data_IF_525465925324
#
_entry.id   IF_525465925324
#
_cell.length_a   1.000
_cell.length_b   1.000
_cell.length_c   1.000
_cell.angle_alpha   90.00
_cell.angle_beta   90.00
_cell.angle_gamma   90.00
#
_symmetry.space_group_name_H-M   'P 1'
#
loop_
_entity.id
_entity.type
_entity.pdbx_description
1 polymer ?
#
# COMPACT_ATOMS: atom_id res chain seq x y z
N UNK A 1 -2.24 2.64 2.42
CA UNK A 1 -1.42 3.64 1.76
C UNK A 1 -1.57 4.17 0.51
N UNK A 2 -2.02 5.17 0.57
CA UNK A 2 -2.50 6.13 -0.61
C UNK A 2 -1.80 7.07 -0.83
N UNK A 3 -0.84 7.32 0.00
CA UNK A 3 0.06 8.70 0.09
C UNK A 3 -1.05 9.86 -0.03
N UNK A 4 -0.76 10.94 -0.82
CA UNK A 4 -1.77 12.09 -1.34
C UNK A 4 -2.20 11.78 -2.66
N UNK A 5 -2.44 10.68 -3.37
CA UNK A 5 -2.86 10.06 -3.98
C UNK A 5 -2.94 10.64 -5.32
N UNK A 6 -1.47 10.00 -5.26
CA UNK A 6 -0.94 10.28 -6.83
C UNK A 6 -1.84 9.15 -7.74
N UNK A 7 -2.31 8.02 -7.53
CA UNK A 7 -2.43 6.68 -8.10
C UNK A 7 -4.27 7.06 -8.44
N UNK A 8 -4.96 8.04 -7.39
CA UNK A 8 -5.56 8.62 -8.11
C UNK A 8 -6.21 9.69 -8.92
N UNK A 9 -5.39 10.08 -9.15
CA UNK A 9 -4.91 11.19 -10.42
C UNK A 9 -4.64 10.88 -11.38
N UNK A 10 -3.29 9.16 -11.52
CA UNK A 10 -3.42 8.57 -12.72
C UNK A 10 -3.92 8.24 -12.97
N UNK A 11 -5.38 7.43 -12.07
CA UNK A 11 -6.82 6.55 -12.46
C UNK A 11 -7.69 7.66 -13.26
N UNK A 12 -7.72 9.26 -13.26
CA UNK A 12 -8.51 10.00 -13.27
C UNK A 12 -8.01 10.36 -15.17
N UNK A 13 -7.00 10.36 -15.04
CA UNK A 13 -6.76 10.76 -16.50
C UNK A 13 -7.01 9.18 -17.34
N UNK A 14 -6.80 8.34 -17.12
CA UNK A 14 -7.14 6.88 -17.90
C UNK A 14 -8.87 5.97 -17.81
N UNK A 15 -9.44 6.60 -16.96
CA UNK A 15 -10.87 6.11 -16.54
C UNK A 15 -12.05 7.45 -16.48
N UNK A 16 -12.62 7.19 -17.57
CA UNK A 16 -13.41 8.32 -18.10
C UNK A 16 -14.62 8.06 -17.46
N UNK A 17 -14.99 7.03 -16.80
CA UNK A 17 -16.26 6.70 -15.66
C UNK A 17 -16.29 7.36 -14.13
N UNK A 18 -17.32 7.93 -13.92
CA UNK A 18 -18.01 8.78 -12.58
C UNK A 18 -17.27 7.08 -11.30
N UNK A 19 -16.12 7.79 -10.91
CA UNK A 19 -15.99 6.56 -9.49
C UNK A 19 -15.99 7.52 -8.04
N UNK A 20 -16.17 6.55 -7.11
CA UNK A 20 -15.72 6.66 -5.82
C UNK A 20 -14.67 6.42 -5.60
N UNK A 21 -13.45 6.98 -5.41
CA UNK A 21 -12.02 7.23 -4.55
C UNK A 21 -12.27 7.34 -3.11
N UNK A 22 -11.39 6.21 -2.35
CA UNK A 22 -11.56 7.01 -0.71
C UNK A 22 -10.09 6.20 -0.49
N UNK A 23 -9.35 7.07 -0.06
CA UNK A 23 -7.73 7.00 0.75
C UNK A 23 -7.72 6.68 1.97
N UNK A 24 -7.23 5.34 2.05
CA UNK A 24 -7.07 4.78 3.76
C UNK A 24 -5.56 5.64 4.24
N UNK A 25 -5.63 6.16 5.33
CA UNK A 25 -3.98 6.26 5.08
C UNK A 25 -4.02 6.82 6.71
N UNK A 26 -2.40 6.93 7.42
CA UNK A 26 -2.37 7.18 8.36
C UNK A 26 -3.20 8.38 9.71
N UNK A 27 -3.62 8.89 10.80
CA UNK A 27 -3.97 9.93 11.13
C UNK A 27 -3.61 11.04 10.45
N UNK A 28 -1.69 10.98 10.91
CA UNK A 28 -1.37 11.91 10.40
C UNK A 28 -1.66 12.43 9.24
N UNK A 29 -1.44 11.39 8.09
CA UNK A 29 -1.67 11.77 6.28
C UNK A 29 -2.81 12.32 6.00
N UNK A 30 -4.03 12.09 6.72
CA UNK A 30 -5.86 12.15 6.59
C UNK A 30 -5.76 13.68 7.41
N UNK A 31 -4.95 14.42 8.47
CA UNK A 31 -4.83 15.86 8.74
C UNK A 31 -4.46 16.37 8.01
N UNK A 32 -3.47 16.33 7.32
CA UNK A 32 -2.62 16.59 6.69
C UNK A 32 -3.45 17.60 5.26
N UNK A 33 -3.75 15.99 4.72
CA UNK A 33 -4.71 15.82 3.32
C UNK A 33 -6.07 17.36 3.64
N UNK A 34 -6.59 17.60 4.64
CA UNK A 34 -7.37 18.27 5.28
C UNK A 34 -6.84 19.79 5.60
N UNK A 35 -5.89 19.66 6.21
CA UNK A 35 -5.09 21.08 5.81
C UNK A 35 -4.88 22.09 4.92
N UNK A 36 -4.14 20.68 3.64
CA UNK A 36 -4.25 21.04 2.45
C UNK A 36 -5.39 21.23 1.94
N UNK A 37 -6.24 21.12 2.04
CA UNK A 37 -7.81 20.67 0.77
C UNK A 37 -7.90 20.10 -0.03
N UNK A 38 -7.24 18.96 -0.10
CA UNK A 38 -7.32 17.96 -1.13
C UNK A 38 -8.63 17.39 -1.02
N UNK A 39 -9.42 17.50 -1.61
CA UNK A 39 -10.82 17.56 -1.63
C UNK A 39 -11.00 16.63 -3.09
N UNK A 40 -10.51 16.79 -3.82
CA UNK A 40 -10.46 15.63 -5.41
C UNK A 40 -10.45 14.03 -4.73
N UNK A 41 -10.95 13.71 -3.02
CA UNK A 41 -11.14 12.09 -3.02
C UNK A 41 -11.45 12.00 -1.46
N UNK A 42 -12.02 11.32 -1.02
CA UNK A 42 -12.24 11.27 0.06
C UNK A 42 -10.92 10.29 0.67
N UNK A 43 -10.58 11.17 1.86
CA UNK A 43 -9.59 10.52 2.66
C UNK A 43 -9.91 10.25 4.00
N UNK A 44 -9.84 8.95 4.73
CA UNK A 44 -10.12 8.06 5.45
C UNK A 44 -8.91 7.46 6.71
N UNK A 45 -9.14 7.75 8.35
CA UNK A 45 -8.16 6.69 8.74
C UNK A 45 -8.78 5.05 8.70
N UNK A 46 -7.54 4.46 8.57
CA UNK A 46 -7.44 3.11 8.83
C UNK A 46 -8.54 2.83 10.10
N UNK A 47 -10.06 1.99 9.53
CA UNK A 47 -10.38 1.02 10.54
C UNK A 47 -11.55 0.14 10.31
N UNK A 48 -11.83 -0.84 11.11
CA UNK A 48 -11.95 -2.05 11.07
C UNK A 48 -13.35 -2.21 10.11
N UNK A 49 -14.31 -0.68 10.71
CA UNK A 49 -15.43 -0.24 9.73
C UNK A 49 -15.36 -0.44 8.12
N UNK A 50 -14.35 0.30 7.64
CA UNK A 50 -13.96 0.27 6.36
C UNK A 50 -13.78 -0.40 5.69
N UNK A 51 -13.26 -2.35 6.23
CA UNK A 51 -13.09 -3.05 5.51
C UNK A 51 -14.45 -3.95 5.28
N UNK A 52 -14.98 -3.40 6.14
CA UNK A 52 -16.66 -3.90 6.35
C UNK A 52 -17.31 -3.35 5.07
N UNK A 53 -17.18 -2.61 4.21
CA UNK A 53 -17.57 -1.79 3.71
C UNK A 53 -17.80 -2.35 1.66
N UNK A 54 -18.62 -2.52 1.34
CA UNK A 54 -18.54 -3.05 -0.04
C UNK A 54 -18.36 -2.01 -0.94
N UNK A 55 -16.76 -2.50 -1.60
CA UNK A 55 -16.24 -2.01 -2.64
C UNK A 55 -15.77 -2.60 -4.06
N UNK A 56 -15.94 -2.01 -5.11
CA UNK A 56 -15.91 -2.86 -6.38
C UNK A 56 -14.28 -3.64 -6.06
N UNK A 57 -13.39 -2.67 -5.92
CA UNK A 57 -11.64 -2.85 -5.59
C UNK A 57 -11.29 -2.29 -4.48
N UNK A 58 -10.37 -3.13 -4.03
CA UNK A 58 -9.52 -2.82 -2.94
C UNK A 58 -8.00 -2.73 -3.36
N UNK A 59 -7.31 -1.62 -3.32
CA UNK A 59 -6.11 -2.00 -4.14
C UNK A 59 -5.04 -1.23 -2.95
N UNK A 60 -3.57 -1.84 -2.76
CA UNK A 60 -2.66 -1.86 -2.03
C UNK A 60 -1.22 -1.79 -2.27
N UNK A 61 -0.31 -1.35 -2.39
CA UNK A 61 0.64 -1.37 -3.52
C UNK A 61 1.97 -0.70 -1.97
N UNK A 62 2.73 -1.42 -1.90
CA UNK A 62 4.04 -1.60 -1.40
C UNK A 62 3.71 -0.72 0.54
N UNK A 63 2.48 -1.27 0.56
CA UNK A 63 1.92 -0.18 2.09
C UNK A 63 2.13 -1.77 3.15
N UNK A 64 1.42 -3.17 2.75
CA UNK A 64 1.52 -3.88 4.42
C UNK A 64 2.59 -4.25 4.88
N UNK A 65 3.53 -4.10 4.16
CA UNK A 65 4.73 -4.26 4.61
C UNK A 65 5.09 -3.52 5.91
N UNK A 66 4.67 -2.40 5.98
CA UNK A 66 4.49 -1.65 7.24
C UNK A 66 3.88 -1.42 8.42
N UNK A 67 2.72 -2.70 8.64
CA UNK A 67 1.83 -2.87 9.24
C UNK A 67 2.74 -3.58 10.20
N UNK A 68 2.85 -3.58 11.77
CA UNK A 68 2.65 -4.28 12.79
C UNK A 68 2.54 -5.65 12.71
N UNK A 69 1.35 -6.31 12.38
CA UNK A 69 0.68 -7.02 11.86
C UNK A 69 0.13 -7.40 10.53
N UNK A 70 0.69 -7.62 9.44
CA UNK A 70 0.44 -7.71 7.96
C UNK A 70 -0.58 -8.48 7.68
N UNK A 71 -0.29 -9.84 8.08
CA UNK A 71 -0.92 -11.02 8.08
C UNK A 71 -2.77 -10.55 8.65
N UNK A 72 -2.78 -9.92 9.56
CA UNK A 72 -4.06 -9.61 10.22
C UNK A 72 -4.76 -8.59 9.18
N UNK A 73 -4.50 -7.72 8.68
CA UNK A 73 -4.20 -6.88 7.78
C UNK A 73 -5.35 -7.36 6.12
N UNK A 74 -4.15 -8.20 5.87
CA UNK A 74 -4.66 -9.18 4.92
C UNK A 74 -6.02 -9.95 5.01
N UNK A 75 -6.06 -10.64 6.11
CA UNK A 75 -6.99 -11.35 6.37
C UNK A 75 -8.50 -10.14 6.55
N UNK A 76 -8.20 -9.18 6.80
CA UNK A 76 -9.16 -8.47 6.67
C UNK A 76 -9.61 -7.90 5.32
N UNK A 77 -8.75 -7.30 4.64
CA UNK A 77 -8.97 -7.36 3.30
C UNK A 77 -9.67 -8.57 2.53
N UNK A 78 -9.43 -9.53 2.75
CA UNK A 78 -10.09 -10.53 2.17
C UNK A 78 -11.29 -11.19 2.86
N UNK A 79 -11.73 -10.70 3.55
CA UNK A 79 -12.94 -10.91 4.71
C UNK A 79 -13.64 -9.89 3.89
N UNK A 80 -13.38 -9.10 3.19
CA UNK A 80 -14.55 -7.25 2.64
C UNK A 80 -15.34 -8.32 1.35
N UNK A 81 -16.71 -7.72 1.22
CA UNK A 81 -17.43 -8.20 0.25
C UNK A 81 -16.92 -7.49 -1.56
N UNK A 82 -15.42 -7.29 -1.35
CA UNK A 82 -15.02 -6.70 -2.63
C UNK A 82 -14.98 -7.58 -3.59
N UNK A 83 -15.53 -7.05 -4.78
CA UNK A 83 -15.32 -7.58 -6.16
C UNK A 83 -13.77 -8.00 -6.26
N UNK A 84 -12.64 -7.26 -6.01
CA UNK A 84 -11.55 -7.19 -6.38
C UNK A 84 -10.84 -6.87 -5.19
N UNK A 85 -9.58 -7.76 -5.19
CA UNK A 85 -8.54 -7.13 -4.35
C UNK A 85 -7.22 -6.97 -4.99
N UNK A 86 -6.32 -6.20 -5.30
CA UNK A 86 -5.27 -5.89 -5.73
C UNK A 86 -4.15 -5.79 -4.73
N UNK A 87 -3.14 -6.39 -4.65
CA UNK A 87 -1.98 -6.29 -3.64
C UNK A 87 -0.62 -6.28 -4.63
N UNK A 88 -0.39 -4.89 -4.85
CA UNK A 88 0.27 -4.36 -5.73
C UNK A 88 1.93 -4.06 -5.08
N UNK A 89 2.85 -4.48 -5.71
CA UNK A 89 3.82 -4.77 -5.42
C UNK A 89 4.67 -4.67 -3.87
N UNK A 90 4.26 -6.27 -4.00
CA UNK A 90 4.72 -7.03 -2.43
C UNK A 90 5.69 -7.49 -2.40
N UNK A 91 6.40 -7.10 -1.25
CA UNK A 91 7.46 -8.05 -1.27
C UNK A 91 7.69 -10.05 -0.53
N UNK A 92 7.34 -11.10 -1.89
CA UNK A 92 7.44 -11.86 -0.84
C UNK A 92 8.93 -12.43 -0.85
N UNK A 93 8.77 -14.00 0.32
CA UNK A 93 9.77 -14.37 0.66
C UNK A 93 9.58 -15.99 0.82
N UNK A 94 10.32 -17.00 0.36
CA UNK A 94 10.15 -18.31 0.91
C UNK A 94 10.38 -18.16 2.03
N UNK A 95 11.38 -17.53 2.66
CA UNK A 95 11.71 -17.83 4.17
C UNK A 95 11.03 -16.12 4.85
N UNK A 96 9.54 -15.77 4.92
CA UNK A 96 9.05 -14.45 5.61
C UNK A 96 9.49 -14.19 6.71
N UNK A 97 10.49 -13.27 6.95
CA UNK A 97 11.14 -12.14 7.94
C UNK A 97 10.64 -10.94 8.22
N UNK A 98 10.25 -10.24 9.46
CA UNK A 98 10.26 -9.30 9.45
C UNK A 98 11.88 -8.70 10.10
N UNK A 99 12.24 -7.63 9.60
CA UNK A 99 12.96 -7.04 9.55
C UNK A 99 13.30 -5.40 9.69
N UNK A 100 13.90 -4.35 10.39
CA UNK A 100 13.95 -2.77 10.08
C UNK A 100 14.46 -2.52 9.46
N UNK A 101 13.92 -1.78 8.63
CA UNK A 101 14.69 -0.94 7.33
C UNK A 101 14.75 0.26 7.92
N UNK A 102 16.18 1.40 7.84
CA UNK A 102 16.36 2.65 7.72
C UNK A 102 16.02 3.24 6.58
N UNK A 103 15.50 4.49 6.45
CA UNK A 103 15.55 5.47 5.50
C UNK A 103 16.29 6.50 6.01
N UNK A 104 17.40 7.16 5.43
CA UNK A 104 17.92 8.42 6.01
C UNK A 104 17.45 9.62 4.95
N UNK A 105 16.98 10.78 5.04
CA UNK A 105 17.17 11.87 4.22
C UNK A 105 18.98 12.34 4.29
N UNK A 106 19.34 12.28 3.10
CA UNK A 106 20.62 13.23 2.70
C UNK A 106 20.38 14.19 1.85
N UNK A 107 20.77 15.88 2.26
CA UNK A 107 20.36 16.73 1.24
C UNK A 107 21.19 16.66 -0.01
N UNK A 108 21.96 15.78 -0.43
CA UNK A 108 22.67 15.11 -1.72
C UNK A 108 21.60 14.45 -2.11
N UNK A 109 20.63 13.99 -1.95
CA UNK A 109 19.77 13.12 -3.02
C UNK A 109 18.81 14.04 -3.58
N UNK A 110 18.48 15.25 -3.39
CA UNK A 110 17.83 16.96 -3.22
C UNK A 110 18.32 17.37 -4.22
N UNK A 111 19.00 17.72 -5.35
CA UNK A 111 19.62 18.85 -6.24
C UNK A 111 18.95 20.20 -6.99
N UNK A 112 17.55 19.36 -6.54
CA UNK A 112 16.65 20.89 -7.07
C UNK A 112 16.03 21.88 -6.12
N UNK A 113 16.81 22.82 -5.89
CA UNK A 113 17.03 23.97 -4.52
C UNK A 113 15.55 24.45 -4.58
N UNK A 114 14.80 24.13 -4.99
CA UNK A 114 12.99 24.54 -5.12
C UNK A 114 12.88 22.84 -3.48
N UNK A 115 13.32 22.15 -3.58
CA UNK A 115 12.81 21.15 -2.13
C UNK A 115 13.98 21.25 -1.08
N UNK A 116 14.87 22.02 -1.16
CA UNK A 116 15.83 22.70 0.12
C UNK A 116 15.46 23.00 1.32
N UNK A 117 14.75 24.07 1.06
CA UNK A 117 13.87 24.82 2.23
C UNK A 117 12.51 24.44 2.79
N UNK A 118 12.31 23.02 2.14
CA UNK A 118 11.11 21.92 2.79
C UNK A 118 11.99 20.73 3.63
N UNK A 119 12.70 20.77 3.50
CA UNK A 119 13.14 19.42 4.29
C UNK A 119 14.61 19.50 4.90
N UNK A 120 15.05 21.11 5.13
CA UNK A 120 15.72 21.23 5.97
C UNK A 120 16.04 20.44 7.87
N UNK A 121 14.88 20.71 7.77
CA UNK A 121 14.32 20.08 9.89
C UNK A 121 15.05 18.56 9.40
N UNK A 122 14.76 17.52 8.37
CA UNK A 122 14.67 16.41 8.13
C UNK A 122 16.05 16.06 7.55
N UNK A 123 17.00 16.76 7.40
CA UNK A 123 18.68 16.38 7.31
C UNK A 123 19.15 15.63 8.06
N UNK A 124 19.90 14.45 7.84
CA UNK A 124 20.74 14.02 8.65
C UNK A 124 19.70 12.85 9.61
N UNK A 125 18.41 12.51 9.53
CA UNK A 125 17.61 11.85 10.29
C UNK A 125 17.43 10.55 9.64
N UNK A 126 17.81 9.93 10.94
CA UNK A 126 17.18 8.58 10.18
C UNK A 126 16.42 7.93 10.90
N UNK A 127 15.27 7.17 9.92
CA UNK A 127 13.91 6.60 10.45
C UNK A 127 13.62 5.33 10.17
N UNK A 128 13.58 4.63 11.19
CA UNK A 128 13.63 3.49 11.56
C UNK A 128 12.15 2.72 11.93
N UNK A 129 11.82 1.65 10.42
CA UNK A 129 10.83 1.38 10.08
C UNK A 129 10.37 -0.41 10.23
N UNK A 130 9.58 -1.23 10.58
CA UNK A 130 9.55 -2.06 10.17
C UNK A 130 9.12 -2.68 9.27
N UNK A 131 9.66 -3.63 8.27
CA UNK A 131 9.56 -4.30 6.91
C UNK A 131 9.29 -5.63 7.02
N UNK A 132 8.16 -5.92 6.59
CA UNK A 132 7.58 -7.48 6.46
C UNK A 132 7.76 -8.44 5.20
N UNK A 133 8.56 -8.94 5.24
CA UNK A 133 8.24 -9.99 3.93
C UNK A 133 7.22 -11.29 4.19
N UNK A 134 6.29 -11.43 3.26
CA UNK A 134 5.19 -11.96 3.01
C UNK A 134 5.44 -13.92 1.88
N UNK A 135 4.99 -14.77 3.15
CA UNK A 135 4.68 -15.87 2.38
C UNK A 135 3.39 -15.62 0.94
N UNK A 136 3.73 -15.91 0.29
CA UNK A 136 2.65 -16.10 -0.68
C UNK A 136 1.93 -17.54 -0.82
N UNK A 137 2.37 -18.22 -0.66
CA UNK A 137 1.56 -19.69 0.17
C UNK A 137 0.23 -19.33 0.70
N UNK A 138 1.09 -18.62 1.92
CA UNK A 138 -0.20 -18.03 3.33
C UNK A 138 -1.39 -17.37 2.37
N UNK A 139 -0.89 -16.20 1.67
CA UNK A 139 -1.71 -15.28 0.69
C UNK A 139 -2.54 -16.00 0.03
N UNK A 140 -2.78 -16.69 -0.24
CA UNK A 140 -3.11 -17.71 -1.34
C UNK A 140 -4.14 -18.77 -0.49
N UNK A 141 -3.60 -19.18 0.08
CA UNK A 141 -4.53 -20.15 1.00
C UNK A 141 -5.36 -18.79 1.55
N UNK A 142 -5.26 -17.99 2.62
CA UNK A 142 -6.16 -16.83 2.69
C UNK A 142 -7.47 -16.06 1.78
N UNK A 143 -7.22 -15.94 0.52
CA UNK A 143 -7.59 -15.98 -0.41
C UNK A 143 -8.20 -16.82 -0.83
N UNK A 144 -8.02 -17.97 -0.68
CA UNK A 144 -9.05 -19.43 -1.19
C UNK A 144 -10.05 -19.53 0.23
N UNK A 145 -9.49 -19.54 1.46
CA UNK A 145 -10.57 -19.72 2.35
C UNK A 145 -11.34 -18.57 2.57
N UNK A 146 -11.30 -17.35 1.39
CA UNK A 146 -12.21 -16.31 1.32
C UNK A 146 -13.28 -16.01 0.41
N UNK A 147 -12.95 -17.07 -0.06
CA UNK A 147 -13.71 -17.29 -1.95
C UNK A 147 -13.39 -16.46 -2.74
N UNK A 148 -11.69 -16.17 -3.03
CA UNK A 148 -11.16 -15.82 -3.86
C UNK A 148 -10.02 -16.18 -4.75
N UNK A 149 -10.39 -16.31 -5.77
CA UNK A 149 -9.33 -16.57 -6.94
C UNK A 149 -8.46 -15.53 -7.22
N UNK A 150 -7.05 -16.24 -7.83
CA UNK A 150 -6.20 -15.59 -8.56
C UNK A 150 -6.64 -14.95 -9.96
N UNK A 151 -6.79 -13.84 -10.19
CA UNK A 151 -7.07 -13.18 -11.81
C UNK A 151 -6.14 -13.17 -12.44
N UNK A 152 -5.12 -12.79 -12.08
CA UNK A 152 -3.90 -12.08 -12.26
C UNK A 152 -2.41 -11.86 -11.54
N UNK A 153 -1.27 -12.12 -12.51
CA UNK A 153 -0.04 -11.93 -11.63
C UNK A 153 0.42 -11.21 -12.77
N UNK A 154 1.39 -10.14 -12.27
CA UNK A 154 2.32 -9.59 -12.55
C UNK A 154 3.57 -9.58 -12.04
N UNK A 155 4.78 -10.31 -12.73
CA UNK A 155 6.45 -10.24 -11.81
C UNK A 155 6.69 -8.59 -11.85
N UNK A 156 7.06 -8.18 -9.90
CA UNK A 156 7.94 -7.45 -10.71
C UNK A 156 9.52 -7.37 -10.50
N UNK A 157 10.22 -6.44 -10.93
CA UNK A 157 11.68 -6.46 -11.68
C UNK A 157 12.48 -6.32 -10.40
N UNK A 158 11.65 -6.22 -9.28
CA UNK A 158 13.00 -5.60 -7.60
C UNK A 158 13.31 -7.48 -7.46
N UNK A 159 14.00 -7.76 -6.96
CA UNK A 159 14.58 -9.06 -6.35
C UNK A 159 15.27 -8.46 -5.63
N UNK A 160 14.59 -8.51 -4.15
CA UNK A 160 14.95 -7.72 -2.17
C UNK A 160 16.19 -8.78 -1.94
N UNK A 161 17.10 -9.93 -2.83
CA UNK A 161 18.10 -10.75 -2.22
C UNK A 161 17.66 -12.12 -2.83
N UNK A 162 18.42 -12.88 -2.30
CA UNK A 162 18.63 -14.07 -2.74
C UNK A 162 16.76 -15.28 -2.80
N UNK A 163 16.53 -14.75 -1.60
CA UNK A 163 15.12 -15.70 -1.58
C UNK A 163 14.14 -14.45 -1.41
N UNK A 164 14.36 -13.65 -2.45
CA UNK A 164 12.76 -12.71 -2.08
C UNK A 164 12.63 -12.13 -3.50
N UNK A 165 11.69 -11.65 -3.80
CA UNK A 165 10.89 -11.35 -4.61
C UNK A 165 9.39 -10.45 -5.08
N UNK A 166 9.81 -9.24 -5.74
CA UNK A 166 8.48 -8.71 -6.05
C UNK A 166 7.10 -9.10 -6.74
N UNK A 167 6.34 -8.59 -6.23
CA UNK A 167 4.95 -9.40 -6.96
C UNK A 167 3.41 -8.51 -7.08
N UNK A 168 3.06 -8.28 -7.86
CA UNK A 168 1.29 -7.69 -8.06
C UNK A 168 0.51 -9.07 -8.33
N UNK A 169 -0.13 -9.25 -7.33
CA UNK A 169 -1.55 -10.37 -7.81
C UNK A 169 -2.52 -9.29 -7.56
N UNK A 170 -3.68 -9.92 -8.02
CA UNK A 170 -5.09 -9.35 -8.43
C UNK A 170 -6.02 -10.89 -8.34
N UNK A 171 -6.90 -10.59 -7.33
CA UNK A 171 -7.66 -11.10 -6.81
C UNK A 171 -9.00 -11.10 -7.08
N UNK A 172 -9.92 -12.14 -7.39
CA UNK A 172 -11.34 -11.67 -7.97
C UNK A 172 -12.40 -12.48 -6.74
N UNK A 173 -13.08 -12.32 -6.56
CA UNK A 173 -13.95 -12.68 -5.44
C UNK A 173 -14.97 -13.74 -6.83
N UNK A 174 -15.75 -14.94 -6.43
CA UNK A 174 -15.86 -16.26 -6.54
C UNK A 174 -17.36 -16.05 -6.27
#
# INVERSE_FOLDING_TARGET
>A
GGGYGSDYLNLKKNIKKKYNYNIIETPSLVKIAKEENLNFCKFSKFSKQLVNLNYDLIYTSSSLQYFKNPTQIIKMLFKSSSKFIILANNNFSFDPKIFSQYSFFSQNLFTDEKYELQYDNLSNKTILYPNSQFSELKILQIAKQTGYEIFKIYNGIENHGKNSYSKSIVFKKI
#
